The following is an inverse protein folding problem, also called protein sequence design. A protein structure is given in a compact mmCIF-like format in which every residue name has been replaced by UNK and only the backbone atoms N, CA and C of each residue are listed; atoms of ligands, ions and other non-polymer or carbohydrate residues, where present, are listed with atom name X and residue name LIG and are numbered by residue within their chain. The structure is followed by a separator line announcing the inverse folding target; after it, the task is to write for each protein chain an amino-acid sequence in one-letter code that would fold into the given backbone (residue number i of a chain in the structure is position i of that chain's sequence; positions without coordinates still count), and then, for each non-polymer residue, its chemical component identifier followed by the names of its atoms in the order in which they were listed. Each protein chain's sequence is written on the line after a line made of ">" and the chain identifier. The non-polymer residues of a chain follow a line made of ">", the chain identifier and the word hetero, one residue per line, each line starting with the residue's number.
data_IF_183005425360
#
_entry.id   IF_183005425360
#
_cell.length_a   1.000
_cell.length_b   1.000
_cell.length_c   1.000
_cell.angle_alpha   90.00
_cell.angle_beta   90.00
_cell.angle_gamma   90.00
#
_symmetry.space_group_name_H-M   'P 1'
#
loop_
_entity.id
_entity.type
_entity.pdbx_description
1 polymer ?
#
# COMPACT_ATOMS: atom_id res chain seq x y z
N UNK A 1 8.53 -6.52 17.47
CA UNK A 1 8.76 -4.58 16.27
C UNK A 1 7.73 -5.44 15.76
N UNK A 2 6.85 -4.67 15.11
CA UNK A 2 5.89 -4.70 14.04
C UNK A 2 6.83 -4.93 12.52
N UNK A 3 5.71 -5.29 11.99
CA UNK A 3 6.41 -4.59 9.98
C UNK A 3 6.75 -3.46 10.20
N UNK A 4 5.96 -2.54 10.55
CA UNK A 4 5.27 -0.93 10.37
C UNK A 4 6.52 -0.03 11.37
N UNK A 5 6.95 -0.40 12.44
CA UNK A 5 7.83 -0.07 13.28
C UNK A 5 9.26 -0.35 12.83
N UNK A 6 9.51 -1.88 12.25
CA UNK A 6 10.94 -2.16 11.81
C UNK A 6 11.00 -1.29 10.09
N UNK A 7 10.39 -1.13 9.80
CA UNK A 7 10.21 -0.44 8.26
C UNK A 7 10.37 1.36 8.37
N UNK A 8 9.95 1.73 9.62
CA UNK A 8 10.06 3.22 10.06
C UNK A 8 11.43 3.22 10.30
N UNK A 9 12.18 2.12 11.38
CA UNK A 9 13.88 2.18 11.67
C UNK A 9 14.89 1.89 10.55
N UNK A 10 14.60 1.01 9.30
CA UNK A 10 15.07 0.80 8.73
C UNK A 10 15.01 1.50 7.76
N UNK A 11 14.53 2.49 6.96
CA UNK A 11 13.93 3.71 6.16
C UNK A 11 13.99 4.96 6.51
N UNK A 12 13.63 5.38 7.79
CA UNK A 12 14.24 6.58 8.63
C UNK A 12 12.87 7.40 8.37
N UNK A 13 11.82 7.14 7.97
CA UNK A 13 10.37 8.12 7.67
C UNK A 13 9.30 7.12 7.56
N UNK A 14 7.99 8.02 7.60
CA UNK A 14 6.62 7.25 6.73
C UNK A 14 5.92 7.64 5.82
N UNK A 15 6.94 8.32 5.21
CA UNK A 15 6.64 8.72 3.68
C UNK A 15 6.75 7.79 2.53
N UNK A 16 5.73 7.02 2.24
CA UNK A 16 5.18 5.92 1.84
C UNK A 16 6.44 5.95 -0.13
N UNK A 17 6.09 6.80 -0.60
CA UNK A 17 6.74 7.11 -1.70
C UNK A 17 8.27 7.05 -1.04
N UNK A 18 8.99 7.90 0.06
CA UNK A 18 10.61 7.90 0.18
C UNK A 18 10.44 6.40 0.72
N UNK A 19 10.29 5.66 1.55
CA UNK A 19 10.88 4.60 1.85
C UNK A 19 10.37 3.43 0.25
N UNK A 20 9.39 3.72 -0.52
CA UNK A 20 9.47 2.92 -1.86
C UNK A 20 10.86 3.26 -2.40
N UNK A 21 11.48 4.43 -2.55
CA UNK A 21 12.78 5.24 -3.08
C UNK A 21 13.96 4.57 -2.41
N UNK A 22 13.72 4.66 -1.19
CA UNK A 22 14.98 4.13 -0.30
C UNK A 22 15.23 2.40 -0.08
N UNK A 23 13.85 1.76 -0.61
CA UNK A 23 13.69 0.25 -0.55
C UNK A 23 14.61 -0.20 -2.27
N UNK A 24 14.85 0.85 -2.94
CA UNK A 24 15.20 0.10 -4.33
C UNK A 24 13.63 -0.50 -4.89
N UNK A 25 12.65 0.19 -4.81
CA UNK A 25 10.99 -0.19 -5.44
C UNK A 25 10.67 1.61 -6.44
N UNK A 26 10.69 0.81 -7.88
CA UNK A 26 9.99 1.68 -8.03
C UNK A 26 8.47 1.38 -8.30
N UNK A 27 7.81 3.28 -8.28
CA UNK A 27 6.62 3.12 -8.31
C UNK A 27 6.02 3.94 -10.04
N UNK A 28 5.06 3.47 -10.42
CA UNK A 28 4.73 3.86 -11.64
C UNK A 28 3.04 3.71 -11.38
N UNK A 29 2.69 4.59 -12.49
CA UNK A 29 1.13 5.23 -12.52
C UNK A 29 0.61 4.71 -13.75
N UNK A 30 -0.18 3.28 -13.84
CA UNK A 30 -0.68 2.84 -15.24
C UNK A 30 -2.11 2.94 -15.31
N UNK A 31 -2.96 2.40 -16.32
CA UNK A 31 -4.58 2.34 -16.72
C UNK A 31 -4.66 0.96 -17.15
N UNK A 32 -5.77 0.32 -16.22
CA UNK A 32 -5.90 -1.32 -16.29
C UNK A 32 -7.22 -1.09 -15.86
N UNK A 33 -8.06 -2.07 -16.37
CA UNK A 33 -9.74 -2.13 -15.42
C UNK A 33 -9.36 -2.42 -14.22
N UNK A 34 -10.88 -1.80 -13.33
CA UNK A 34 -10.82 -2.12 -12.17
C UNK A 34 -10.91 -3.60 -11.69
N UNK A 35 -9.90 -4.03 -11.37
CA UNK A 35 -9.98 -5.58 -11.14
C UNK A 35 -9.06 -5.28 -9.92
N UNK A 36 -8.14 -4.53 -9.83
CA UNK A 36 -7.21 -4.20 -8.71
C UNK A 36 -6.93 -2.87 -8.25
N UNK A 37 -7.03 -2.32 -7.30
CA UNK A 37 -6.27 -0.89 -7.49
C UNK A 37 -4.68 -0.66 -7.62
N UNK A 38 -3.87 -1.79 -7.14
CA UNK A 38 -2.51 -1.97 -7.27
C UNK A 38 -1.87 -3.37 -7.44
N UNK A 39 -0.43 -3.43 -7.70
CA UNK A 39 0.34 -4.68 -8.19
C UNK A 39 1.80 -4.26 -7.81
N UNK A 40 2.24 -5.35 -7.26
CA UNK A 40 3.56 -5.57 -6.86
C UNK A 40 4.18 -6.47 -7.70
N UNK A 41 5.60 -6.17 -8.09
CA UNK A 41 6.64 -7.32 -8.28
C UNK A 41 7.98 -6.57 -7.55
N UNK A 42 9.05 -7.78 -8.00
CA UNK A 42 10.27 -7.72 -7.28
C UNK A 42 10.86 -6.38 -7.60
N UNK A 43 10.78 -4.80 -6.43
CA UNK A 43 11.42 -3.71 -7.22
C UNK A 43 10.49 -2.96 -8.02
N UNK A 44 9.28 -3.47 -8.01
CA UNK A 44 8.22 -2.54 -8.71
C UNK A 44 6.73 -2.73 -8.15
N UNK A 45 6.18 -0.96 -7.82
CA UNK A 45 4.46 -0.95 -7.26
C UNK A 45 4.13 -0.38 -8.64
N UNK A 46 3.22 -1.20 -8.82
CA UNK A 46 2.18 -0.40 -9.90
C UNK A 46 0.72 0.06 -9.41
N UNK A 47 0.62 1.34 -9.71
CA UNK A 47 -0.64 2.32 -8.91
C UNK A 47 -1.74 2.79 -10.20
N UNK A 48 -3.08 2.04 -10.11
CA UNK A 48 -3.98 1.88 -11.12
C UNK A 48 -4.73 3.03 -11.05
N UNK A 49 -4.26 3.85 -12.11
CA UNK A 49 -5.04 5.20 -12.47
C UNK A 49 -6.32 5.44 -12.57
N UNK A 50 -6.96 4.22 -13.05
CA UNK A 50 -8.26 4.25 -12.98
C UNK A 50 -9.14 4.45 -11.52
N UNK A 51 -8.55 3.85 -10.67
CA UNK A 51 -8.81 3.08 -9.23
C UNK A 51 -9.02 4.73 -8.80
N UNK A 52 -7.34 5.15 -8.67
CA UNK A 52 -7.63 6.62 -8.17
C UNK A 52 -8.22 7.89 -8.90
N UNK A 53 -8.29 8.08 -10.23
CA UNK A 53 -9.27 9.07 -11.01
C UNK A 53 -11.14 8.62 -10.29
N UNK A 54 -11.44 7.50 -9.74
CA UNK A 54 -13.10 6.80 -9.22
C UNK A 54 -12.75 7.38 -8.13
N UNK A 55 -12.26 7.57 -7.59
CA UNK A 55 -12.17 7.60 -6.09
C UNK A 55 -12.16 9.22 -5.85
N UNK A 56 -11.40 10.23 -7.06
CA UNK A 56 -11.71 11.15 -6.48
C UNK A 56 -13.32 11.80 -6.80
N UNK A 57 -13.87 11.14 -7.91
CA UNK A 57 -15.37 11.16 -8.16
C UNK A 57 -16.12 10.98 -6.95
N UNK A 58 -16.20 9.89 -6.25
CA UNK A 58 -17.02 9.33 -5.62
C UNK A 58 -16.84 9.47 -3.75
N UNK A 59 -16.27 9.94 -3.26
CA UNK A 59 -15.61 9.87 -1.86
C UNK A 59 -15.36 11.40 -1.36
N UNK A 60 -16.16 11.75 -0.75
CA UNK A 60 -16.13 12.98 0.01
C UNK A 60 -15.66 13.12 1.01
N UNK A 61 -15.13 11.45 1.76
CA UNK A 61 -14.25 11.14 2.61
C UNK A 61 -13.02 10.67 2.68
N UNK A 62 -12.73 10.13 1.60
CA UNK A 62 -11.39 9.65 1.06
C UNK A 62 -10.76 10.44 -0.25
N UNK A 63 -9.37 11.33 0.17
CA UNK A 63 -8.96 12.23 -1.34
C UNK A 63 -8.17 10.77 -2.09
N UNK A 64 -7.89 11.76 -3.20
CA UNK A 64 -6.99 11.04 -3.74
C UNK A 64 -5.64 10.49 -3.49
N UNK A 65 -5.16 11.46 -3.04
CA UNK A 65 -4.16 10.88 -2.59
C UNK A 65 -3.94 10.28 -1.03
N UNK A 66 -4.73 9.93 -0.51
CA UNK A 66 -4.97 9.39 0.85
C UNK A 66 -5.33 7.82 -0.37
N UNK A 67 -5.94 7.75 -1.35
CA UNK A 67 -5.86 6.26 -1.73
C UNK A 67 -4.94 5.84 -2.47
N UNK A 68 -3.69 6.92 -2.96
CA UNK A 68 -2.42 6.73 -3.43
C UNK A 68 -1.63 6.42 -2.38
N UNK A 69 -1.57 6.80 -1.66
CA UNK A 69 -1.05 6.42 -0.10
C UNK A 69 -1.03 4.99 0.32
N UNK A 70 -2.34 4.99 0.53
CA UNK A 70 -2.78 3.32 0.98
C UNK A 70 -2.56 2.46 0.12
N UNK A 71 -2.08 2.25 -1.01
CA UNK A 71 -2.34 1.19 -2.61
C UNK A 71 -0.39 1.30 -2.63
N UNK A 72 0.18 2.18 -2.39
CA UNK A 72 1.39 2.44 -2.37
C UNK A 72 2.09 1.33 -0.69
N UNK A 73 1.35 1.83 0.26
CA UNK A 73 1.75 1.48 1.48
C UNK A 73 1.15 -0.03 1.85
N UNK A 74 0.44 -0.63 1.54
CA UNK A 74 -0.43 -1.87 0.71
C UNK A 74 0.43 -2.90 0.07
N UNK A 75 1.01 -2.37 -0.80
CA UNK A 75 1.87 -3.09 -2.24
C UNK A 75 3.31 -3.00 -1.60
N UNK A 76 4.10 -2.19 -0.86
CA UNK A 76 4.88 -2.00 -0.53
C UNK A 76 5.36 -3.12 0.80
N UNK A 77 4.38 -3.03 1.43
CA UNK A 77 4.08 -3.80 3.08
C UNK A 77 4.19 -5.60 2.31
N UNK A 78 3.80 -5.73 1.21
CA UNK A 78 3.69 -7.35 0.35
C UNK A 78 5.38 -7.32 -0.02
N UNK A 79 6.21 -6.23 -0.46
CA UNK A 79 7.22 -6.58 -1.31
C UNK A 79 8.33 -6.65 0.26
N UNK A 80 8.14 -5.86 1.47
CA UNK A 80 8.48 -6.16 2.53
C UNK A 80 8.75 -7.18 3.71
N UNK A 81 7.29 -7.53 3.70
CA UNK A 81 7.35 -8.96 4.28
C UNK A 81 8.10 -10.19 3.27
N UNK A 82 7.72 -10.31 2.33
CA UNK A 82 9.14 -11.02 1.35
C UNK A 82 10.44 -11.13 1.57
N UNK A 83 10.52 -9.72 2.03
CA UNK A 83 12.35 -9.47 2.07
C UNK A 83 12.74 -9.78 3.93
N UNK A 84 11.44 -10.06 4.75
CA UNK A 84 12.21 -9.85 6.28
C UNK A 84 11.56 -11.13 6.85
N UNK A 85 10.21 -11.55 6.26
CA UNK A 85 9.55 -13.03 7.48
C UNK A 85 10.02 -14.04 6.43
N UNK A 86 10.91 -15.15 7.20
CA UNK A 86 11.16 -16.12 6.76
C UNK A 86 9.47 -17.21 6.97
N UNK A 87 8.91 -18.05 5.95
CA UNK A 87 8.05 -18.58 5.79
C UNK A 87 7.21 -18.23 4.63
N UNK A 88 5.86 -18.85 4.81
CA UNK A 88 5.00 -18.61 3.58
C UNK A 88 3.94 -17.58 3.79
N UNK A 89 4.06 -17.25 5.21
CA UNK A 89 2.60 -16.51 5.92
C UNK A 89 2.89 -14.81 5.54
N UNK A 90 3.15 -14.13 4.04
CA UNK A 90 2.77 -13.51 3.73
C UNK A 90 1.16 -13.03 3.64
N UNK A 91 0.75 -13.08 4.57
CA UNK A 91 -0.85 -13.27 4.69
C UNK A 91 -1.18 -11.91 4.63
N UNK A 92 -2.44 -11.24 3.64
CA UNK A 92 -2.71 -10.04 3.64
C UNK A 92 -3.15 -9.57 5.10
N UNK A 93 -3.64 -10.65 6.00
CA UNK A 93 -3.85 -9.61 7.63
C UNK A 93 -2.30 -9.00 8.14
N UNK A 94 -1.37 -9.25 7.89
CA UNK A 94 0.16 -8.75 8.52
C UNK A 94 0.12 -7.60 7.66
N UNK A 95 -0.05 -7.46 6.19
CA UNK A 95 -0.11 -6.15 5.15
C UNK A 95 -1.06 -5.22 5.63
N UNK A 96 -2.71 -5.79 5.77
CA UNK A 96 -3.23 -5.04 6.23
C UNK A 96 -2.82 -4.06 8.01
N UNK A 97 -2.02 -4.98 8.82
CA UNK A 97 -1.60 -3.93 9.90
C UNK A 97 -0.70 -3.52 9.93
N UNK A 98 0.21 -3.86 9.09
CA UNK A 98 1.68 -2.71 8.36
C UNK A 98 0.72 -1.43 7.97
N UNK A 99 -0.03 -1.71 6.83
CA UNK A 99 -0.75 -0.28 6.24
C UNK A 99 -1.10 0.31 7.20
N UNK A 100 -1.88 0.15 8.20
CA UNK A 100 -2.53 0.84 9.65
C UNK A 100 -1.62 1.31 10.00
N UNK A 101 -0.70 0.68 10.90
CA UNK A 101 -0.13 1.42 11.56
C UNK A 101 1.12 2.07 11.05
N UNK A 102 1.42 1.52 9.79
CA UNK A 102 2.33 2.59 8.67
C UNK A 102 1.50 4.58 8.75
N UNK A 103 0.61 3.96 8.48
CA UNK A 103 -0.16 5.47 8.41
C UNK A 103 -1.01 5.81 9.25
N UNK A 104 -1.15 5.40 10.29
CA UNK A 104 -1.85 6.10 11.67
C UNK A 104 -3.42 5.96 11.24
N UNK A 105 -3.80 4.74 10.34
CA UNK A 105 -5.52 4.92 10.49
C UNK A 105 -6.24 4.42 11.86
N UNK A 106 -7.37 5.36 11.99
CA UNK A 106 -8.26 4.95 12.75
C UNK A 106 -9.07 3.25 12.63
N UNK A 107 -8.80 2.98 11.49
CA UNK A 107 -9.96 1.57 10.50
C UNK A 107 -8.38 0.36 10.28
N UNK A 108 -9.13 -0.45 10.10
CA UNK A 108 -8.78 -1.44 9.20
C UNK A 108 -8.50 -0.95 7.86
N UNK A 109 -7.52 -1.52 6.89
CA UNK A 109 -7.21 -1.21 5.47
C UNK A 109 -8.32 -2.18 4.87
N UNK A 110 -8.78 -3.61 5.16
CA UNK A 110 -10.01 -4.64 4.78
C UNK A 110 -11.56 -3.51 4.46
N UNK A 111 -11.45 -2.35 5.24
CA UNK A 111 -12.73 -1.71 5.22
C UNK A 111 -12.63 -0.71 4.04
N UNK A 112 -11.52 -0.37 3.36
CA UNK A 112 -11.46 0.73 2.28
C UNK A 112 -11.19 -0.83 1.20
N UNK A 113 -11.42 -2.00 1.02
CA UNK A 113 -11.14 -3.36 -0.38
C UNK A 113 -12.56 -3.16 -0.68
N UNK A 114 -13.66 -2.64 0.02
CA UNK A 114 -14.75 -2.88 -0.56
C UNK A 114 -14.96 -1.67 -1.64
N UNK A 115 -13.93 -0.55 -1.50
CA UNK A 115 -14.00 0.12 -2.56
C UNK A 115 -13.30 0.08 -3.57
N UNK A 116 -12.49 -1.43 -3.91
CA UNK A 116 -11.53 -2.21 -4.95
C UNK A 116 -12.56 -3.31 -5.55
N UNK A 117 -13.78 -3.23 -4.78
CA UNK A 117 -14.41 -4.37 -5.62
C UNK A 117 -15.72 -4.24 -6.20
N UNK A 118 -15.99 -3.05 -6.53
CA UNK A 118 -17.12 -2.50 -6.73
C UNK A 118 -17.40 -2.47 -8.14
#
# INVERSE_FOLDING_TARGET
>A
MSLAERAIEEFGTRDVHEMARRAGVRIVFERWPLVSVGECETGLIRVNQTALERASEDAGWFSREGLERLIIAHELGHLLAAKWVEGEDHSEALVHDFVRELLDLPFAPTECERLWKR
#
